data_IF_090347151407
#
_entry.id   IF_090347151407
#
_cell.length_a   1.000
_cell.length_b   1.000
_cell.length_c   1.000
_cell.angle_alpha   90.00
_cell.angle_beta   90.00
_cell.angle_gamma   90.00
#
_symmetry.space_group_name_H-M   'P 1'
#
loop_
_entity.id
_entity.type
_entity.pdbx_description
1 polymer ?
#
# COMPACT_ATOMS: atom_id res chain seq x y z
N UNK A 1 3.08 -16.77 3.61
CA UNK A 1 3.59 -17.23 5.38
C UNK A 1 2.61 -16.64 6.40
N UNK A 2 2.92 -16.43 7.38
CA UNK A 2 1.86 -16.10 8.37
C UNK A 2 2.57 -14.21 9.19
N UNK A 3 1.75 -13.83 8.36
CA UNK A 3 1.55 -12.11 8.59
C UNK A 3 1.74 -11.86 9.96
N UNK A 4 2.77 -11.13 10.54
CA UNK A 4 2.27 -10.12 11.92
C UNK A 4 1.41 -10.10 11.41
N UNK A 5 0.43 -9.96 12.98
CA UNK A 5 -0.57 -9.00 13.68
C UNK A 5 -0.70 -7.12 12.98
N UNK A 6 0.45 -6.48 13.18
CA UNK A 6 1.17 -5.18 12.61
C UNK A 6 0.66 -5.07 11.46
N UNK A 7 1.11 -5.95 10.11
CA UNK A 7 1.04 -6.12 9.05
C UNK A 7 -0.37 -6.73 8.67
N UNK A 8 -1.02 -7.34 9.28
CA UNK A 8 -2.80 -6.64 8.93
C UNK A 8 -3.56 -5.98 9.31
N UNK A 9 -3.29 -5.90 10.48
CA UNK A 9 -3.77 -4.52 10.66
C UNK A 9 -3.51 -3.50 9.61
N UNK A 10 -2.00 -3.07 9.36
CA UNK A 10 -1.96 -1.99 7.98
C UNK A 10 -2.64 -2.26 7.13
N UNK A 11 -2.51 -3.68 6.33
CA UNK A 11 -3.24 -4.10 5.20
C UNK A 11 -5.23 -3.61 5.55
N UNK A 12 -5.72 -4.16 6.23
CA UNK A 12 -7.16 -3.54 6.57
C UNK A 12 -7.06 -1.93 6.75
N UNK A 13 -6.23 -1.07 7.38
CA UNK A 13 -6.24 0.48 7.35
C UNK A 13 -6.32 0.87 5.62
N UNK A 14 -5.59 0.07 5.36
CA UNK A 14 -4.76 0.83 3.99
C UNK A 14 -6.24 0.17 2.89
N UNK A 15 -6.79 -0.95 2.94
CA UNK A 15 -7.81 -1.09 2.52
C UNK A 15 -9.45 0.27 2.61
N UNK A 16 -9.07 0.21 4.03
CA UNK A 16 -10.44 1.35 4.14
C UNK A 16 -10.08 2.72 3.37
N UNK A 17 -8.74 3.21 3.71
CA UNK A 17 -8.61 4.36 2.98
C UNK A 17 -8.50 4.41 1.33
N UNK A 18 -8.11 3.35 0.89
CA UNK A 18 -8.49 3.17 -0.18
C UNK A 18 -9.79 3.52 -0.99
N UNK A 19 -10.69 2.75 -0.20
CA UNK A 19 -12.29 2.69 -0.50
C UNK A 19 -12.96 3.89 -0.01
N UNK A 20 -12.22 4.58 1.20
CA UNK A 20 -12.70 5.93 1.22
C UNK A 20 -12.29 7.23 0.20
N UNK A 21 -11.05 7.02 -0.34
CA UNK A 21 -10.75 7.69 -1.37
C UNK A 21 -10.82 7.80 -2.67
N UNK A 22 -12.12 6.57 -2.75
CA UNK A 22 -12.33 6.53 -4.69
C UNK A 22 -11.87 5.46 -5.08
N UNK A 23 -10.77 5.30 -4.58
CA UNK A 23 -10.40 3.84 -5.13
C UNK A 23 -10.97 2.44 -4.84
N UNK A 24 -10.69 1.52 -5.80
CA UNK A 24 -11.14 0.19 -5.15
C UNK A 24 -9.64 -0.68 -4.91
N UNK A 25 -9.49 -1.46 -3.83
CA UNK A 25 -8.32 -1.98 -4.34
C UNK A 25 -9.00 -3.69 -4.01
N UNK A 26 -8.11 -4.75 -4.45
CA UNK A 26 -8.22 -6.35 -3.98
C UNK A 26 -7.00 -6.70 -2.97
N UNK A 27 -7.25 -7.29 -2.13
CA UNK A 27 -6.52 -8.38 -1.50
C UNK A 27 -6.14 -9.79 -1.76
N UNK A 28 -5.01 -9.88 -2.17
CA UNK A 28 -4.46 -11.26 -2.89
C UNK A 28 -3.96 -11.94 -1.72
N UNK A 29 -3.90 -12.79 -1.44
CA UNK A 29 -2.89 -14.22 -0.30
C UNK A 29 -3.25 -13.20 0.86
N UNK A 30 -3.83 -12.15 1.37
CA UNK A 30 -3.89 -11.52 2.56
C UNK A 30 -2.28 -10.94 2.42
N UNK A 31 -1.48 -10.75 1.44
CA UNK A 31 -0.48 -10.45 1.49
C UNK A 31 -0.18 -9.32 0.21
N UNK A 32 -1.17 -9.37 -0.62
CA UNK A 32 -0.44 -8.57 -1.71
C UNK A 32 -2.34 -7.45 -1.48
N UNK A 33 -1.87 -6.22 -2.16
CA UNK A 33 -2.86 -4.95 -2.03
C UNK A 33 -2.83 -4.43 -3.58
N UNK A 34 -4.11 -5.12 -4.58
CA UNK A 34 -3.76 -4.21 -6.09
C UNK A 34 -5.02 -3.40 -6.27
N UNK A 35 -4.77 -2.24 -6.61
CA UNK A 35 -5.33 -0.95 -6.72
C UNK A 35 -5.54 -1.33 -8.17
N UNK A 36 -7.24 -1.57 -8.04
CA UNK A 36 -8.37 -1.61 -9.64
C UNK A 36 -8.39 -0.62 -10.28
N UNK A 37 -9.22 0.40 -9.05
CA UNK A 37 -9.52 1.80 -9.70
C UNK A 37 -9.29 2.90 -8.96
N UNK A 38 -9.69 4.01 -9.90
CA UNK A 38 -9.04 5.17 -9.21
C UNK A 38 -8.26 6.04 -9.75
N UNK A 39 -7.41 6.65 -9.07
CA UNK A 39 -5.96 7.96 -9.34
C UNK A 39 -4.98 6.86 -9.03
N UNK A 40 -4.93 6.18 -8.30
CA UNK A 40 -4.03 5.09 -8.14
C UNK A 40 -4.04 3.63 -8.73
N UNK A 41 -4.68 3.45 -9.75
CA UNK A 41 -4.70 2.45 -10.38
C UNK A 41 -3.61 2.04 -10.90
N UNK A 42 -3.63 0.35 -11.07
CA UNK A 42 -2.08 0.10 -10.90
C UNK A 42 -0.84 0.08 -10.15
N UNK A 43 -1.09 0.52 -8.97
CA UNK A 43 -0.22 0.42 -7.87
C UNK A 43 -0.55 -1.13 -7.55
N UNK A 44 0.54 -1.40 -6.78
CA UNK A 44 0.14 -3.19 -6.37
C UNK A 44 1.75 -2.62 -5.32
N UNK A 45 0.80 -3.46 -3.42
CA UNK A 45 1.85 -3.02 -2.61
C UNK A 45 1.83 -5.03 -2.05
N UNK A 46 2.84 -5.32 -1.94
CA UNK A 46 3.40 -6.66 -1.55
C UNK A 46 3.95 -6.40 0.10
N UNK A 47 2.88 -7.34 0.64
CA UNK A 47 3.75 -7.00 1.88
C UNK A 47 4.65 -8.40 2.46
N UNK A 48 5.66 -8.09 2.59
CA UNK A 48 6.98 -9.07 3.44
C UNK A 48 6.87 -8.95 4.82
N UNK A 49 7.28 -9.85 5.30
CA UNK A 49 7.23 -9.84 7.20
C UNK A 49 8.42 -8.67 7.49
N UNK A 50 9.02 -8.36 6.76
CA UNK A 50 10.20 -6.95 6.74
C UNK A 50 10.16 -5.55 6.08
N UNK A 51 9.24 -5.73 5.17
CA UNK A 51 9.21 -4.93 3.95
C UNK A 51 8.12 -5.09 3.04
N UNK A 52 8.11 -3.61 2.71
CA UNK A 52 6.46 -3.78 1.49
C UNK A 52 7.38 -3.48 0.22
N UNK A 53 7.08 -3.89 -0.69
CA UNK A 53 7.25 -3.92 -1.74
C UNK A 53 6.45 -3.34 -2.74
N UNK A 54 6.52 -1.83 -3.53
CA UNK A 54 5.30 -1.17 -4.40
C UNK A 54 5.84 -1.56 -5.89
N UNK A 55 4.68 -1.91 -6.45
CA UNK A 55 4.92 -1.86 -7.62
C UNK A 55 4.08 -1.21 -8.12
N UNK A 56 4.50 -0.61 -9.49
CA UNK A 56 3.70 0.39 -10.57
C UNK A 56 3.44 -0.01 -12.12
N UNK A 57 2.51 -0.88 -12.70
CA UNK A 57 2.83 -1.18 -13.70
C UNK A 57 3.79 -2.47 -14.11
N UNK A 58 4.26 -3.06 -13.51
CA UNK A 58 5.34 -3.74 -13.69
C UNK A 58 6.79 -3.07 -14.01
N UNK A 59 6.42 -1.77 -13.79
CA UNK A 59 8.20 -1.20 -14.14
C UNK A 59 8.37 -0.78 -12.68
N UNK A 60 8.32 -0.36 -11.93
CA UNK A 60 9.12 0.89 -11.23
C UNK A 60 8.61 -0.47 -9.57
N UNK A 61 9.72 -0.83 -8.72
CA UNK A 61 9.60 -1.18 -7.77
C UNK A 61 10.37 -0.96 -7.00
N UNK A 62 9.81 -0.47 -5.92
CA UNK A 62 10.62 0.64 -4.68
C UNK A 62 9.85 -0.86 -3.45
N UNK A 63 11.10 -0.73 -2.32
CA UNK A 63 11.27 -1.64 -1.35
C UNK A 63 10.85 -0.58 0.13
N UNK A 64 10.57 -0.78 0.45
CA UNK A 64 9.98 -0.05 1.62
C UNK A 64 10.02 -0.56 3.43
N UNK A 65 10.80 -0.19 4.31
CA UNK A 65 10.90 -1.61 5.02
C UNK A 65 10.08 -0.99 6.37
N UNK A 66 9.08 -1.89 6.64
CA UNK A 66 8.21 -2.19 7.57
C UNK A 66 8.79 -2.09 8.85
N UNK A 67 8.90 -0.82 9.56
CA UNK A 67 9.12 -0.75 10.91
C UNK A 67 7.87 -0.62 11.44
N UNK A 68 7.64 -0.90 13.19
CA UNK A 68 6.47 -1.26 14.40
C UNK A 68 5.86 0.32 13.59
N UNK A 69 6.08 1.54 13.49
CA UNK A 69 5.55 2.83 13.91
C UNK A 69 5.06 3.01 12.01
N UNK A 70 5.01 1.63 10.98
CA UNK A 70 4.58 2.13 9.72
C UNK A 70 2.95 2.10 9.76
N UNK A 71 2.51 3.71 9.39
CA UNK A 71 0.96 3.58 9.20
C UNK A 71 0.61 3.98 7.89
N UNK A 72 -0.40 3.81 7.36
CA UNK A 72 -0.66 4.04 5.84
C UNK A 72 -0.54 5.79 5.63
N UNK A 73 -0.68 7.01 7.06
CA UNK A 73 -0.26 8.23 6.52
C UNK A 73 1.53 8.38 6.12
N UNK A 74 1.78 7.39 6.76
CA UNK A 74 3.65 7.41 6.53
C UNK A 74 3.94 6.72 4.70
N UNK A 75 3.17 5.60 5.07
CA UNK A 75 3.29 4.98 3.51
C UNK A 75 2.89 6.04 2.51
N UNK A 76 1.96 6.60 2.85
CA UNK A 76 1.50 7.53 1.54
C UNK A 76 1.96 8.11 1.57
N UNK A 77 2.96 8.81 2.30
CA UNK A 77 3.98 10.19 2.25
C UNK A 77 5.50 9.70 1.59
N UNK A 78 5.60 8.62 1.84
CA UNK A 78 7.10 7.77 1.19
C UNK A 78 6.44 7.95 -0.21
N UNK A 79 5.12 7.24 -0.60
CA UNK A 79 4.59 6.95 -1.89
C UNK A 79 4.84 8.61 -2.91
N UNK A 80 4.23 9.51 -2.30
CA UNK A 80 4.52 11.05 -2.80
C UNK A 80 5.59 11.64 -2.11
N UNK A 81 6.89 11.03 -1.84
CA UNK A 81 8.46 11.70 -1.61
C UNK A 81 8.85 11.03 -3.10
N UNK A 82 8.65 9.80 -3.17
CA UNK A 82 8.84 9.18 -4.46
C UNK A 82 8.58 9.44 -5.83
N UNK A 83 7.39 10.66 -5.99
CA UNK A 83 6.68 10.50 -6.74
C UNK A 83 5.75 9.62 -7.83
N UNK A 84 5.45 8.67 -6.66
CA UNK A 84 4.67 7.36 -6.87
C UNK A 84 3.15 8.25 -7.16
N UNK A 85 2.87 9.22 -6.42
CA UNK A 85 1.54 9.39 -6.26
C UNK A 85 1.86 10.89 -6.01
N UNK A 86 1.16 11.29 -6.76
CA UNK A 86 0.59 13.05 -6.79
C UNK A 86 0.57 13.76 -5.45
N UNK A 87 -0.41 13.14 -4.85
CA UNK A 87 -0.39 13.49 -3.46
C UNK A 87 -1.06 12.72 -2.68
N UNK A 88 -0.96 12.68 -1.13
CA UNK A 88 -1.59 11.89 -0.54
C UNK A 88 -3.26 12.32 -0.57
N UNK A 89 -4.24 10.89 -1.03
CA UNK A 89 -5.18 11.65 -1.20
C UNK A 89 -6.12 11.86 0.64
N UNK A 90 -6.35 13.05 0.29
CA UNK A 90 -7.36 13.70 1.21
C UNK A 90 -8.53 12.57 1.88
N UNK A 91 -8.42 11.57 2.97
CA UNK A 91 -9.33 10.65 3.74
C UNK A 91 -10.99 11.29 3.42
#
# INVERSE_FOLDING_TARGET
>A
MILSLPIYRLIKNLCSYFNGTSNTCEVLNNETIIIKSGSLRGLILEFHYNFCQVKIRGRLNICIDITRDLSVDILMRILASHNIIQSPPAP
#
